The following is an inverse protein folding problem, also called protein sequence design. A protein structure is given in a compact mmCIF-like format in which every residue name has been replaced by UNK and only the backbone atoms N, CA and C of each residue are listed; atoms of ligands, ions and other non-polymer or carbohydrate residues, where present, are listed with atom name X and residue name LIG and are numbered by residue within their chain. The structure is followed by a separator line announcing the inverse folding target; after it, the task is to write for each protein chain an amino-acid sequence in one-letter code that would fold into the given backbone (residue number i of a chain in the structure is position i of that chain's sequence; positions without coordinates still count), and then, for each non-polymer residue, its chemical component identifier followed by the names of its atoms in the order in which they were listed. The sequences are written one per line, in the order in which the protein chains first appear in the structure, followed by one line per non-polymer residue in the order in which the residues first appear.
data_IF_152971930493
#
_entry.id   IF_152971930493
#
_cell.length_a   1.000
_cell.length_b   1.000
_cell.length_c   1.000
_cell.angle_alpha   90.00
_cell.angle_beta   90.00
_cell.angle_gamma   90.00
#
_symmetry.space_group_name_H-M   'P 1'
#
loop_
_entity.id
_entity.type
_entity.pdbx_description
1 polymer ?
#
# COMPACT_ATOMS: atom_id res chain seq x y z
N UNK A 1 -26.68 27.97 2.50
CA UNK A 1 -25.11 28.41 3.23
C UNK A 1 -24.31 28.18 1.96
N UNK A 2 -23.65 27.40 1.97
CA UNK A 2 -22.65 26.41 0.79
C UNK A 2 -22.89 27.04 -0.78
N UNK A 3 -24.57 27.32 -0.98
CA UNK A 3 -24.84 27.84 -2.06
C UNK A 3 -24.93 29.13 -2.38
N UNK A 4 -24.66 29.68 -1.55
CA UNK A 4 -24.96 31.43 -1.26
C UNK A 4 -23.54 31.82 -1.27
N UNK A 5 -22.68 30.98 -0.41
CA UNK A 5 -21.09 31.46 -0.77
C UNK A 5 -20.35 31.17 -1.68
N UNK A 6 -21.18 30.31 -2.62
CA UNK A 6 -20.47 30.13 -4.08
C UNK A 6 -20.83 31.28 -4.85
N UNK A 7 -22.07 31.58 -5.26
CA UNK A 7 -22.22 32.71 -5.89
C UNK A 7 -21.75 34.17 -5.26
N UNK A 8 -21.38 34.21 -4.52
CA UNK A 8 -20.52 35.61 -3.60
C UNK A 8 -19.28 35.25 -4.05
N UNK A 9 -18.52 34.18 -4.42
CA UNK A 9 -17.13 33.94 -5.18
C UNK A 9 -17.06 34.67 -6.60
N UNK A 10 -18.28 34.21 -7.16
CA UNK A 10 -18.03 34.25 -8.69
C UNK A 10 -18.37 36.04 -8.83
N UNK A 11 -18.76 36.52 -7.95
CA UNK A 11 -18.70 38.45 -7.80
C UNK A 11 -17.39 38.36 -7.05
N UNK A 12 -16.99 37.82 -6.70
CA UNK A 12 -15.47 38.45 -5.68
C UNK A 12 -14.34 37.77 -5.66
N UNK A 13 -13.77 37.51 -6.45
CA UNK A 13 -12.74 36.17 -6.20
C UNK A 13 -11.69 36.21 -4.67
N UNK A 14 -12.10 37.25 -3.90
CA UNK A 14 -11.08 37.73 -2.85
C UNK A 14 -11.83 36.93 -1.65
N UNK A 15 -13.16 35.96 -1.72
CA UNK A 15 -13.64 35.70 -1.09
C UNK A 15 -13.46 33.83 -0.91
N UNK A 16 -12.64 33.85 -1.80
CA UNK A 16 -12.79 32.05 -2.01
C UNK A 16 -12.32 31.17 -0.97
N UNK A 17 -11.52 32.33 0.51
CA UNK A 17 -11.13 31.65 1.78
C UNK A 17 -12.22 31.34 2.30
N UNK A 18 -13.39 32.11 2.49
CA UNK A 18 -14.82 31.81 3.42
C UNK A 18 -15.20 31.03 2.82
N UNK A 19 -15.54 30.65 1.05
CA UNK A 19 -15.90 29.63 0.40
C UNK A 19 -15.57 28.11 0.86
N UNK A 20 -14.21 28.44 1.04
CA UNK A 20 -13.21 27.20 1.66
C UNK A 20 -14.04 26.84 3.12
N UNK A 21 -13.44 27.79 3.84
CA UNK A 21 -14.37 27.47 5.60
C UNK A 21 -15.35 26.63 5.38
N UNK A 22 -16.83 27.49 4.70
CA UNK A 22 -17.88 26.86 5.28
C UNK A 22 -18.27 26.11 3.90
N UNK A 23 -17.37 25.50 2.93
CA UNK A 23 -17.70 24.40 2.26
C UNK A 23 -17.37 23.32 2.94
N UNK A 24 -16.01 23.44 3.53
CA UNK A 24 -15.46 22.17 4.49
C UNK A 24 -16.38 21.58 5.49
N UNK A 25 -16.98 20.44 5.12
CA UNK A 25 -17.45 19.30 6.21
C UNK A 25 -17.33 18.76 7.46
N UNK A 26 -18.00 19.36 8.42
CA UNK A 26 -17.62 18.81 9.72
C UNK A 26 -17.32 17.82 10.14
N UNK A 27 -17.23 16.69 8.95
CA UNK A 27 -16.77 15.97 9.52
C UNK A 27 -14.97 15.92 8.83
N UNK A 28 -14.38 16.21 8.36
CA UNK A 28 -13.39 16.43 8.11
C UNK A 28 -12.54 17.51 9.50
N UNK A 29 -13.53 18.44 9.90
CA UNK A 29 -12.26 19.24 10.82
C UNK A 29 -12.59 17.66 12.17
N UNK A 30 -13.41 17.57 12.38
CA UNK A 30 -13.69 15.89 13.31
C UNK A 30 -12.32 15.27 13.43
N UNK A 31 -12.44 14.49 12.07
CA UNK A 31 -11.19 13.80 11.80
C UNK A 31 -10.14 14.79 11.70
N UNK A 32 -9.47 15.48 11.69
CA UNK A 32 -8.45 16.55 11.98
C UNK A 32 -8.19 17.26 13.35
N UNK A 33 -9.27 16.86 14.26
CA UNK A 33 -9.18 16.96 15.89
C UNK A 33 -8.59 15.88 16.22
N UNK A 34 -9.51 14.53 15.69
CA UNK A 34 -8.66 13.15 16.24
C UNK A 34 -7.59 12.99 16.23
N UNK A 35 -7.20 13.59 14.89
CA UNK A 35 -5.88 13.09 14.50
C UNK A 35 -4.71 14.20 15.67
N UNK A 36 -4.81 15.11 15.85
CA UNK A 36 -4.23 16.01 17.01
C UNK A 36 -4.11 15.05 18.33
N UNK A 37 -4.71 13.86 18.45
CA UNK A 37 -4.61 13.52 19.86
C UNK A 37 -3.59 12.03 19.70
N UNK A 38 -3.57 11.88 21.45
CA UNK A 38 -2.06 10.81 21.18
C UNK A 38 -2.64 9.53 20.34
N UNK A 39 -2.01 8.94 19.25
CA UNK A 39 -2.27 8.06 18.38
C UNK A 39 -3.57 7.92 17.41
N UNK A 40 -3.71 9.34 17.66
CA UNK A 40 -5.05 10.18 16.28
C UNK A 40 -4.99 9.42 14.70
N UNK A 41 -3.69 9.27 14.22
CA UNK A 41 -3.63 9.10 12.91
C UNK A 41 -3.95 7.62 12.74
N UNK A 42 -3.58 7.37 13.71
CA UNK A 42 -3.53 5.37 13.49
C UNK A 42 -5.54 5.26 13.61
N UNK A 43 -5.87 5.71 14.48
CA UNK A 43 -7.10 5.74 14.99
C UNK A 43 -8.15 5.96 13.62
N UNK A 44 -7.64 7.05 12.91
CA UNK A 44 -8.03 7.47 11.33
C UNK A 44 -8.01 6.23 10.72
N UNK A 45 -6.17 5.27 10.70
CA UNK A 45 -6.32 4.38 9.11
C UNK A 45 -7.33 3.51 9.60
N UNK A 46 -7.46 3.00 11.32
CA UNK A 46 -8.19 1.99 11.25
C UNK A 46 -9.84 2.25 11.05
N UNK A 47 -10.17 3.35 11.12
CA UNK A 47 -11.64 3.49 10.68
C UNK A 47 -11.93 3.92 9.65
N UNK A 48 -10.72 3.84 8.23
CA UNK A 48 -11.03 4.21 6.93
C UNK A 48 -10.73 3.05 6.39
N UNK A 49 -9.93 1.85 6.78
CA UNK A 49 -10.55 0.44 7.01
C UNK A 49 -11.57 -0.32 6.98
N UNK A 50 -12.53 0.32 8.06
CA UNK A 50 -13.32 -0.23 8.43
C UNK A 50 -14.40 0.37 7.74
N UNK A 51 -14.39 1.35 7.10
CA UNK A 51 -15.05 2.25 6.00
C UNK A 51 -15.14 1.45 4.80
N UNK A 52 -14.12 1.16 4.64
CA UNK A 52 -13.75 0.47 3.27
C UNK A 52 -14.63 -1.04 3.02
N UNK A 53 -14.03 -1.88 4.47
CA UNK A 53 -14.92 -3.02 4.43
C UNK A 53 -16.27 -2.37 4.77
N UNK A 54 -16.97 -1.76 5.13
CA UNK A 54 -18.47 -1.50 4.99
C UNK A 54 -18.95 -1.28 4.08
N UNK A 55 -17.89 -0.39 3.01
CA UNK A 55 -18.64 -0.44 1.78
C UNK A 55 -18.62 -1.40 0.42
N UNK A 56 -17.97 -2.32 0.89
CA UNK A 56 -18.51 -3.68 0.16
C UNK A 56 -19.50 -4.35 0.56
N UNK A 57 -19.77 -4.59 1.74
CA UNK A 57 -20.72 -5.08 2.56
C UNK A 57 -21.93 -4.47 2.11
N UNK A 58 -22.30 -3.20 2.60
CA UNK A 58 -23.64 -2.74 2.95
C UNK A 58 -24.31 -2.32 1.64
N UNK A 59 -25.49 -2.64 1.47
CA UNK A 59 -26.16 -2.76 0.49
C UNK A 59 -27.09 -1.37 0.39
N UNK A 60 -27.55 -0.76 1.44
CA UNK A 60 -28.22 0.79 1.27
C UNK A 60 -27.25 1.50 0.43
N UNK A 61 -27.81 2.07 -0.57
CA UNK A 61 -27.02 3.03 -1.42
C UNK A 61 -26.79 4.74 -0.90
N UNK A 62 -28.11 5.11 0.30
CA UNK A 62 -27.85 5.75 0.89
C UNK A 62 -27.01 6.17 1.89
N UNK A 63 -26.57 4.79 2.55
CA UNK A 63 -25.22 4.60 3.93
C UNK A 63 -24.33 4.50 3.13
N UNK A 64 -24.09 3.48 2.35
CA UNK A 64 -23.13 3.77 1.14
C UNK A 64 -22.43 5.02 0.65
N UNK A 65 -23.27 6.09 -0.07
CA UNK A 65 -23.23 7.19 0.24
C UNK A 65 -22.52 8.45 1.10
N UNK A 66 -22.74 8.25 2.52
CA UNK A 66 -22.60 8.60 3.80
C UNK A 66 -21.18 8.26 4.25
N UNK A 67 -21.01 7.03 3.92
CA UNK A 67 -19.93 6.35 4.64
C UNK A 67 -18.57 6.84 3.21
N UNK A 68 -18.84 7.05 2.25
CA UNK A 68 -17.91 7.51 1.27
C UNK A 68 -17.60 8.82 1.21
N UNK A 69 -19.10 9.53 2.20
CA UNK A 69 -18.20 11.11 1.92
C UNK A 69 -17.24 11.04 3.39
N UNK A 70 -17.29 10.54 4.03
CA UNK A 70 -16.62 10.25 5.60
C UNK A 70 -15.31 9.74 5.23
N UNK A 71 -15.11 8.29 4.21
CA UNK A 71 -13.91 8.06 4.22
C UNK A 71 -13.12 8.95 3.03
N UNK A 72 -13.78 9.55 1.99
CA UNK A 72 -12.87 10.65 1.64
C UNK A 72 -12.43 11.71 2.11
N UNK A 73 -13.11 12.40 2.98
CA UNK A 73 -12.14 13.31 4.09
C UNK A 73 -11.41 12.92 5.03
N UNK A 74 -11.42 11.29 5.22
CA UNK A 74 -10.33 10.63 5.97
C UNK A 74 -9.16 10.53 4.73
N UNK A 75 -8.96 10.09 3.97
CA UNK A 75 -8.16 9.88 3.00
C UNK A 75 -7.73 11.06 2.41
N UNK A 76 -8.61 12.83 2.35
CA UNK A 76 -7.54 13.81 2.03
C UNK A 76 -6.97 14.08 3.23
N UNK A 77 -7.07 13.48 4.52
CA UNK A 77 -6.75 14.04 5.89
C UNK A 77 -5.18 12.82 5.25
N UNK A 78 -5.32 11.62 5.58
CA UNK A 78 -4.03 10.83 5.73
C UNK A 78 -3.29 11.38 4.04
N UNK A 79 -3.76 11.79 3.31
CA UNK A 79 -2.87 12.14 2.14
C UNK A 79 -1.61 13.04 2.29
N UNK A 80 -2.10 13.92 3.13
CA UNK A 80 -1.66 15.20 4.06
C UNK A 80 -0.84 14.44 4.73
N UNK A 81 -1.04 13.62 5.30
CA UNK A 81 0.07 13.64 7.07
C UNK A 81 0.89 12.13 6.54
N UNK A 82 0.94 11.58 5.42
CA UNK A 82 1.54 10.68 4.36
C UNK A 82 2.50 11.29 3.54
N UNK A 83 2.24 12.67 3.31
CA UNK A 83 3.33 13.58 2.03
C UNK A 83 4.74 13.47 2.69
N UNK A 84 5.69 12.86 1.47
CA UNK A 84 6.95 12.98 1.32
C UNK A 84 7.85 13.75 2.88
N UNK A 85 7.47 14.92 3.27
CA UNK A 85 7.92 15.78 4.25
C UNK A 85 7.92 15.24 5.84
N UNK A 86 6.89 14.24 6.02
CA UNK A 86 6.34 13.61 7.40
C UNK A 86 7.13 12.63 7.76
N UNK A 87 7.37 11.39 6.30
CA UNK A 87 7.63 10.41 6.37
C UNK A 87 9.71 10.37 6.46
N UNK A 88 9.93 9.38 7.48
CA UNK A 88 11.61 9.32 7.74
C UNK A 88 11.86 7.55 7.11
N UNK A 89 13.19 7.61 6.42
CA UNK A 89 13.42 6.66 5.66
C UNK A 89 14.64 6.17 6.85
N UNK A 90 14.45 4.99 7.80
CA UNK A 90 15.45 4.11 8.23
C UNK A 90 15.59 2.80 7.67
N UNK A 91 17.31 2.92 7.55
CA UNK A 91 17.88 1.69 7.32
C UNK A 91 17.15 0.49 8.46
N UNK A 92 16.69 -0.62 8.25
CA UNK A 92 16.64 -1.88 9.04
C UNK A 92 17.80 -2.57 8.95
N UNK A 93 18.43 -3.14 10.24
CA UNK A 93 19.76 -3.70 10.26
C UNK A 93 19.32 -4.48 11.67
N UNK A 94 20.14 -5.89 11.52
CA UNK A 94 19.90 -7.14 12.56
C UNK A 94 20.30 -6.20 14.02
N UNK A 95 20.62 -5.21 14.01
CA UNK A 95 20.98 -4.71 15.24
C UNK A 95 19.83 -3.35 16.03
N UNK A 96 18.51 -3.06 14.39
CA UNK A 96 17.15 -2.50 15.05
C UNK A 96 16.54 -2.92 16.46
N UNK A 97 15.91 -2.16 17.23
CA UNK A 97 14.87 -2.40 17.80
C UNK A 97 14.03 -3.78 17.84
N UNK A 98 13.82 -4.64 18.48
CA UNK A 98 13.29 -5.85 18.46
C UNK A 98 11.65 -5.44 18.49
N UNK A 99 10.95 -4.90 18.33
CA UNK A 99 9.59 -4.32 18.49
C UNK A 99 9.32 -3.96 16.85
N UNK A 100 10.59 -3.27 16.48
CA UNK A 100 10.38 -2.81 15.19
C UNK A 100 10.54 -4.35 14.15
N UNK A 101 11.46 -4.78 14.39
CA UNK A 101 11.85 -6.34 13.65
C UNK A 101 10.78 -7.27 13.68
N UNK A 102 10.23 -7.18 14.90
CA UNK A 102 8.70 -8.39 15.14
C UNK A 102 7.52 -7.84 14.20
N UNK A 103 7.69 -6.52 14.30
CA UNK A 103 6.42 -5.87 13.37
C UNK A 103 6.50 -5.83 11.98
N UNK A 104 7.73 -5.85 11.20
CA UNK A 104 8.42 -6.01 10.17
C UNK A 104 8.19 -7.22 9.62
N UNK A 105 8.20 -8.62 10.33
CA UNK A 105 8.12 -10.06 10.47
C UNK A 105 6.16 -9.88 10.63
N UNK A 106 5.88 -9.11 11.02
CA UNK A 106 4.06 -9.73 11.12
C UNK A 106 3.46 -8.90 9.45
N UNK A 107 4.34 -7.67 9.21
CA UNK A 107 3.76 -6.67 8.11
C UNK A 107 4.42 -7.18 6.27
N UNK A 108 5.36 -8.19 6.16
CA UNK A 108 5.88 -9.22 5.23
C UNK A 108 5.07 -9.48 4.26
N UNK A 109 4.55 -8.53 3.63
CA UNK A 109 3.80 -8.52 2.67
C UNK A 109 4.12 -9.93 1.68
N UNK A 110 5.46 -10.63 1.71
CA UNK A 110 6.22 -11.03 0.12
C UNK A 110 6.88 -12.44 0.94
N UNK A 111 7.20 -12.32 1.83
CA UNK A 111 8.21 -13.64 2.45
C UNK A 111 8.27 -13.73 4.20
N UNK A 112 7.24 -14.16 4.68
CA UNK A 112 7.26 -14.79 6.22
C UNK A 112 8.41 -14.64 6.90
N UNK A 113 8.66 -14.31 8.20
CA UNK A 113 10.21 -14.64 8.76
C UNK A 113 9.97 -15.88 9.76
N UNK A 114 10.76 -16.69 9.60
CA UNK A 114 10.92 -17.81 10.64
C UNK A 114 11.52 -18.10 12.19
N UNK A 115 10.71 -17.41 12.65
CA UNK A 115 10.54 -17.73 14.30
C UNK A 115 11.19 -16.91 15.55
N UNK A 116 11.01 -17.54 16.42
CA UNK A 116 10.27 -16.01 17.25
C UNK A 116 11.66 -16.04 18.94
N UNK A 117 12.64 -16.98 18.36
CA UNK A 117 14.08 -16.98 19.53
C UNK A 117 14.76 -15.75 20.00
N UNK A 118 15.02 -14.95 19.27
CA UNK A 118 15.45 -13.60 19.26
C UNK A 118 14.85 -12.27 20.35
N UNK A 119 13.69 -12.39 20.07
CA UNK A 119 12.90 -10.81 20.79
C UNK A 119 12.87 -10.71 22.26
N UNK A 120 13.37 -11.74 23.12
CA UNK A 120 12.63 -11.81 24.32
C UNK A 120 13.44 -10.89 25.67
N UNK A 121 14.51 -10.22 25.14
CA UNK A 121 15.17 -9.10 26.22
C UNK A 121 15.05 -7.70 25.98
N UNK A 122 14.53 -6.60 26.37
CA UNK A 122 14.19 -5.29 26.29
C UNK A 122 13.46 -4.57 25.17
N UNK A 123 12.08 -4.51 25.63
CA UNK A 123 11.57 -3.73 24.65
C UNK A 123 11.18 -2.64 25.65
N UNK A 124 12.20 -1.26 25.27
CA UNK A 124 12.09 0.42 26.20
C UNK A 124 11.17 0.70 25.00
N UNK A 125 10.98 1.82 25.72
CA UNK A 125 9.51 3.16 25.21
C UNK A 125 10.09 3.94 24.03
N UNK A 126 8.92 3.96 23.07
CA UNK A 126 9.59 4.70 22.00
C UNK A 126 8.83 3.64 20.55
N UNK A 127 8.14 3.65 20.15
CA UNK A 127 7.33 3.05 19.46
C UNK A 127 6.84 3.79 18.46
N UNK A 128 8.16 3.01 17.19
CA UNK A 128 8.24 3.47 15.62
C UNK A 128 7.05 2.17 14.76
N UNK A 129 5.87 3.03 14.36
CA UNK A 129 5.55 2.12 13.19
C UNK A 129 6.19 2.07 11.80
N UNK A 130 6.71 1.01 11.47
CA UNK A 130 7.23 0.99 9.82
C UNK A 130 6.04 1.03 9.08
N UNK A 131 5.65 2.07 8.15
CA UNK A 131 4.46 2.30 7.33
C UNK A 131 4.51 1.49 5.73
N UNK A 132 5.85 1.50 5.02
CA UNK A 132 6.08 0.95 4.23
C UNK A 132 7.38 0.62 4.14
N UNK A 133 7.46 -0.77 4.00
CA UNK A 133 8.80 -1.63 3.92
C UNK A 133 9.15 -1.84 2.35
N UNK A 134 10.34 -1.17 2.08
CA UNK A 134 10.98 -1.52 0.89
C UNK A 134 12.33 -2.68 0.77
N UNK A 135 12.37 -3.91 0.73
CA UNK A 135 13.47 -5.25 0.37
C UNK A 135 14.01 -4.57 -1.03
N UNK A 136 15.26 -4.47 -0.63
CA UNK A 136 16.48 -4.41 -1.25
C UNK A 136 17.46 -5.58 -1.39
N UNK A 137 17.41 -6.39 -2.86
CA UNK A 137 18.44 -7.09 -2.89
C UNK A 137 19.91 -6.47 -4.06
N UNK A 138 20.98 -6.49 -3.47
CA UNK A 138 22.14 -6.31 -4.23
C UNK A 138 22.73 -7.36 -5.28
N UNK A 139 22.43 -7.12 -6.46
CA UNK A 139 22.77 -7.93 -7.43
C UNK A 139 23.88 -7.56 -8.35
N UNK A 140 24.88 -8.78 -8.87
CA UNK A 140 25.76 -7.99 -10.66
C UNK A 140 24.76 -7.85 -11.49
N UNK A 141 23.24 -8.76 -11.67
CA UNK A 141 22.34 -8.78 -12.95
C UNK A 141 21.36 -8.40 -12.18
N UNK A 142 20.68 -7.90 -13.09
CA UNK A 142 19.08 -7.78 -13.11
C UNK A 142 18.59 -9.36 -12.88
N UNK A 143 17.40 -9.03 -11.44
CA UNK A 143 16.74 -10.60 -11.28
C UNK A 143 15.39 -10.70 -12.29
N UNK A 144 15.29 -11.80 -13.00
CA UNK A 144 14.46 -12.60 -13.62
C UNK A 144 13.31 -13.17 -12.72
N UNK A 145 13.48 -13.74 -11.65
CA UNK A 145 12.93 -14.67 -10.93
C UNK A 145 13.05 -14.22 -9.22
N UNK A 146 11.80 -14.22 -8.47
CA UNK A 146 12.18 -13.92 -7.24
C UNK A 146 12.80 -14.91 -6.34
N UNK A 147 12.58 -16.46 -6.84
CA UNK A 147 12.84 -17.54 -5.97
C UNK A 147 14.12 -17.97 -6.04
N UNK A 148 15.41 -16.91 -7.03
CA UNK A 148 16.36 -16.97 -6.88
C UNK A 148 16.66 -16.03 -5.56
N UNK A 149 16.10 -15.13 -5.08
CA UNK A 149 15.96 -14.03 -4.30
C UNK A 149 15.77 -14.43 -2.71
N UNK A 150 15.01 -15.44 -2.90
CA UNK A 150 14.29 -15.90 -1.71
C UNK A 150 13.70 -16.97 -1.63
N UNK A 151 14.45 -17.80 -0.49
CA UNK A 151 14.38 -19.02 -0.09
C UNK A 151 12.36 -19.13 1.00
N UNK A 152 11.50 -18.90 0.40
CA UNK A 152 9.97 -19.36 0.90
C UNK A 152 8.58 -18.93 0.13
N UNK A 153 8.10 -19.94 0.65
CA UNK A 153 6.39 -19.87 -0.22
C UNK A 153 5.69 -18.46 -0.40
N UNK A 154 5.40 -18.38 -1.19
CA UNK A 154 4.50 -17.32 -1.09
C UNK A 154 2.75 -17.47 -0.66
N UNK A 155 2.33 -16.26 0.52
CA UNK A 155 0.76 -16.57 1.04
C UNK A 155 0.35 -14.94 0.87
N UNK A 156 -1.21 -14.94 0.09
CA UNK A 156 -1.67 -14.00 -0.56
C UNK A 156 -2.03 -13.49 1.28
N UNK A 157 -1.75 -12.22 0.94
CA UNK A 157 -2.47 -11.40 2.27
C UNK A 157 -3.26 -9.97 1.73
N UNK A 158 -3.78 -9.71 2.77
CA UNK A 158 -4.55 -7.94 2.46
C UNK A 158 -3.80 -6.91 2.88
N UNK A 159 -3.57 -6.57 1.77
CA UNK A 159 -2.88 -5.03 1.12
C UNK A 159 -3.58 -3.88 2.28
N UNK A 160 -2.55 -3.38 3.13
CA UNK A 160 -3.22 -2.51 3.89
C UNK A 160 -4.16 -1.14 3.76
N UNK A 161 -5.38 -1.56 3.55
CA UNK A 161 -6.32 -0.91 2.88
C UNK A 161 -6.65 0.38 3.10
N UNK A 162 -6.22 0.69 4.48
CA UNK A 162 -6.15 2.25 5.29
C UNK A 162 -5.42 2.94 4.14
N UNK A 163 -4.62 2.41 4.02
CA UNK A 163 -3.60 3.49 2.74
C UNK A 163 -3.74 3.32 1.21
N UNK A 164 -4.33 2.18 1.07
CA UNK A 164 -4.68 1.76 -0.16
C UNK A 164 -5.14 3.29 -1.22
N UNK A 165 -4.77 3.72 -2.34
CA UNK A 165 -4.93 5.32 -2.71
C UNK A 165 -3.92 6.24 -2.40
N UNK A 166 -2.91 5.59 -1.59
CA UNK A 166 -2.05 6.86 -1.00
C UNK A 166 -0.80 7.05 -1.78
N UNK A 167 -0.36 7.87 -3.04
CA UNK A 167 0.47 7.43 -3.15
C UNK A 167 1.93 7.53 -2.35
N UNK A 168 2.29 6.39 -1.63
CA UNK A 168 3.35 6.28 -1.37
C UNK A 168 4.52 5.70 -2.05
N UNK A 169 4.31 5.30 -2.83
CA UNK A 169 5.24 4.04 -3.64
C UNK A 169 6.59 5.31 -4.84
N UNK A 170 6.14 6.03 -5.34
CA UNK A 170 6.58 6.86 -6.50
C UNK A 170 8.10 7.92 -5.53
N UNK A 171 7.60 7.96 -4.14
CA UNK A 171 8.38 9.00 -3.59
C UNK A 171 9.12 8.24 -2.96
N UNK A 172 8.84 7.08 -2.05
CA UNK A 172 9.67 5.84 -1.52
C UNK A 172 10.68 5.20 -2.45
N UNK A 173 10.73 4.97 -3.32
CA UNK A 173 11.79 4.39 -4.53
C UNK A 173 12.58 4.98 -5.10
N UNK A 174 12.14 6.27 -4.83
CA UNK A 174 13.29 7.28 -5.56
C UNK A 174 14.15 7.92 -4.53
N UNK A 175 13.66 7.91 -3.11
CA UNK A 175 14.31 8.02 -1.57
C UNK A 175 15.24 7.12 -1.51
N UNK A 176 14.52 5.74 -1.92
CA UNK A 176 15.14 4.51 -1.62
C UNK A 176 17.06 4.54 -2.52
N UNK A 177 16.38 4.49 -3.88
CA UNK A 177 17.59 5.01 -4.97
C UNK A 177 18.38 6.14 -5.04
N UNK A 178 18.10 7.11 -4.24
CA UNK A 178 18.85 8.18 -4.25
C UNK A 178 19.84 7.55 -2.60
N UNK A 179 19.20 7.47 -2.01
CA UNK A 179 20.33 6.96 -1.15
C UNK A 179 21.36 6.03 -1.25
N UNK A 180 20.62 4.41 -1.58
CA UNK A 180 21.52 3.90 -2.15
C UNK A 180 22.92 4.17 -3.03
N UNK A 181 22.46 5.43 -3.97
CA UNK A 181 23.64 6.00 -4.57
C UNK A 181 24.31 6.92 -4.26
N UNK A 182 23.84 7.58 -3.29
CA UNK A 182 25.03 8.09 -2.22
C UNK A 182 26.00 7.45 -1.35
N UNK A 183 25.24 6.04 -1.10
CA UNK A 183 26.38 5.00 -0.28
C UNK A 183 27.04 4.27 -1.55
N UNK A 184 26.44 3.72 -2.29
CA UNK A 184 27.15 2.55 -3.15
C UNK A 184 26.99 2.98 -4.16
N UNK A 185 28.01 4.35 -4.95
CA UNK A 185 28.50 4.74 -6.11
C UNK A 185 28.92 3.70 -7.39
N UNK A 186 29.19 2.45 -6.66
CA UNK A 186 29.48 1.34 -7.71
C UNK A 186 27.92 0.73 -8.63
N UNK A 187 26.77 1.04 -7.26
CA UNK A 187 25.50 0.80 -8.36
C UNK A 187 24.85 1.50 -9.29
N UNK A 188 24.87 1.01 -10.90
CA UNK A 188 24.32 1.43 -11.93
C UNK A 188 23.34 1.82 -12.38
N UNK A 189 22.54 0.64 -11.83
CA UNK A 189 21.17 -0.07 -12.37
C UNK A 189 20.07 -0.40 -11.03
N UNK A 190 19.28 -0.37 -11.35
CA UNK A 190 18.34 -0.02 -10.41
C UNK A 190 17.09 -0.78 -11.02
N UNK A 191 16.34 -1.72 -10.84
CA UNK A 191 15.11 -2.61 -10.81
C UNK A 191 14.16 -3.21 -9.78
N UNK A 192 13.15 -3.07 -10.50
CA UNK A 192 12.23 -3.61 -9.32
C UNK A 192 11.61 -4.89 -9.76
N UNK A 193 11.44 -5.91 -8.92
CA UNK A 193 10.76 -7.24 -9.04
C UNK A 193 9.42 -7.45 -8.76
N UNK A 194 8.40 -6.56 -9.49
CA UNK A 194 7.30 -6.00 -8.92
C UNK A 194 6.48 -7.11 -9.61
N UNK A 195 5.06 -7.66 -8.33
CA UNK A 195 3.87 -8.57 -8.96
C UNK A 195 3.31 -7.88 -9.28
N UNK A 196 2.57 -8.32 -10.35
CA UNK A 196 1.34 -8.37 -11.06
C UNK A 196 -0.22 -8.68 -11.12
N UNK A 197 -0.30 -8.56 -9.91
CA UNK A 197 -1.59 -9.04 -9.01
C UNK A 197 -3.01 -8.59 -10.00
N UNK A 198 -4.18 -9.47 -10.10
CA UNK A 198 -4.98 -9.00 -11.01
C UNK A 198 -4.93 -9.43 -12.11
N UNK A 199 -3.52 -9.72 -12.34
CA UNK A 199 -3.49 -10.21 -14.02
C UNK A 199 -4.20 -11.57 -14.81
N UNK A 200 -3.86 -12.17 -13.81
CA UNK A 200 -4.63 -13.65 -13.72
C UNK A 200 -5.93 -13.54 -13.67
N UNK A 201 -6.83 -13.13 -13.44
CA UNK A 201 -8.25 -12.83 -13.11
C UNK A 201 -8.83 -12.14 -14.28
N UNK A 202 -7.83 -10.55 -14.74
CA UNK A 202 -8.51 -10.27 -16.01
C UNK A 202 -8.23 -10.68 -17.19
N UNK A 203 -7.14 -11.77 -17.54
CA UNK A 203 -7.15 -12.73 -18.48
C UNK A 203 -8.20 -13.50 -18.38
N UNK A 204 -8.32 -14.83 -17.61
CA UNK A 204 -9.56 -15.45 -17.50
C UNK A 204 -10.55 -14.54 -17.61
N UNK A 205 -11.16 -13.28 -17.11
CA UNK A 205 -12.11 -12.45 -17.96
C UNK A 205 -12.06 -12.21 -19.32
N UNK A 206 -11.32 -11.81 -19.82
CA UNK A 206 -11.11 -11.49 -20.86
C UNK A 206 -10.74 -12.78 -21.95
N UNK A 207 -10.60 -13.86 -21.85
CA UNK A 207 -10.76 -15.11 -22.52
C UNK A 207 -12.04 -15.52 -22.38
N UNK A 208 -13.07 -15.21 -21.43
CA UNK A 208 -14.36 -15.55 -21.21
C UNK A 208 -15.38 -14.69 -22.41
N UNK A 209 -15.07 -13.65 -22.49
CA UNK A 209 -15.44 -12.89 -22.86
C UNK A 209 -15.47 -12.47 -24.57
N UNK A 210 -14.21 -13.67 -24.71
CA UNK A 210 -13.99 -13.08 -26.55
C UNK A 210 -14.34 -15.48 -26.75
N UNK A 211 -14.54 -15.40 -28.17
CA UNK A 211 -15.28 -16.46 -28.96
C UNK A 211 -14.00 -17.62 -28.93
N UNK A 212 -12.91 -17.51 -28.18
CA UNK A 212 -11.72 -18.03 -27.87
C UNK A 212 -11.59 -19.31 -26.60
N UNK A 213 -12.01 -18.67 -25.61
CA UNK A 213 -12.59 -19.98 -24.34
C UNK A 213 -12.10 -21.00 -25.08
N UNK A 214 -13.66 -21.22 -25.41
CA UNK A 214 -13.72 -22.54 -26.37
C UNK A 214 -12.24 -23.50 -27.13
N UNK A 215 -11.51 -22.44 -27.78
CA UNK A 215 -10.48 -23.17 -28.35
C UNK A 215 -8.94 -22.95 -27.58
N UNK A 216 -8.77 -22.48 -26.96
CA UNK A 216 -7.83 -23.21 -25.89
C UNK A 216 -8.31 -24.42 -25.23
N UNK A 217 -7.12 -25.53 -24.93
CA UNK A 217 -6.59 -26.63 -24.27
C UNK A 217 -6.30 -25.71 -23.18
N UNK A 218 -7.04 -26.06 -21.82
CA UNK A 218 -6.39 -25.87 -20.83
C UNK A 218 -4.68 -26.22 -20.49
N UNK A 219 -4.21 -27.10 -21.09
CA UNK A 219 -3.04 -27.85 -20.97
C UNK A 219 -2.00 -26.71 -21.88
N UNK A 220 -2.29 -26.37 -23.18
CA UNK A 220 -1.56 -25.12 -24.08
C UNK A 220 -1.34 -23.67 -23.29
N UNK A 221 -2.75 -23.30 -22.78
CA UNK A 221 -2.62 -22.18 -22.22
C UNK A 221 -1.65 -22.27 -20.72
N UNK A 222 -1.79 -23.11 -20.05
CA UNK A 222 -0.37 -23.88 -18.84
C UNK A 222 0.66 -23.58 -19.64
N UNK A 223 1.17 -24.60 -20.37
CA UNK A 223 2.42 -24.06 -21.17
C UNK A 223 3.07 -23.06 -21.47
N UNK A 224 2.10 -22.28 -22.24
CA UNK A 224 2.44 -21.03 -23.02
C UNK A 224 2.47 -20.06 -21.53
N UNK A 225 1.96 -19.99 -20.90
CA UNK A 225 1.76 -18.80 -19.42
C UNK A 225 3.07 -19.63 -18.70
N UNK A 226 2.88 -20.89 -18.77
CA UNK A 226 4.20 -21.23 -17.42
C UNK A 226 5.59 -20.72 -18.07
N UNK A 227 5.76 -20.99 -19.44
CA UNK A 227 7.17 -21.07 -19.70
C UNK A 227 7.90 -21.77 -19.07
N UNK A 228 9.52 -21.31 -19.46
CA UNK A 228 10.72 -21.57 -18.71
C UNK A 228 10.41 -21.52 -17.08
N UNK A 229 9.48 -20.46 -16.96
CA UNK A 229 9.50 -19.77 -15.58
C UNK A 229 8.46 -19.71 -14.33
N UNK A 230 7.86 -20.39 -14.35
CA UNK A 230 6.99 -21.04 -13.52
C UNK A 230 6.57 -22.74 -13.27
N UNK A 231 8.00 -23.42 -13.52
CA UNK A 231 8.01 -24.75 -13.38
C UNK A 231 9.46 -24.96 -12.49
N UNK A 232 8.75 -25.26 -10.44
CA UNK A 232 9.76 -25.50 -10.08
C UNK A 232 10.15 -27.30 -10.56
N UNK A 233 11.72 -27.30 -10.30
CA UNK A 233 12.21 -28.72 -11.06
C UNK A 233 11.72 -29.91 -10.26
N UNK A 234 10.71 -30.16 -9.89
CA UNK A 234 9.75 -31.38 -8.81
C UNK A 234 8.53 -31.48 -10.14
N UNK A 235 7.92 -31.21 -10.75
CA UNK A 235 7.08 -31.68 -12.02
C UNK A 235 5.80 -31.56 -10.63
N UNK A 236 5.30 -31.13 -9.88
CA UNK A 236 4.33 -31.22 -9.39
C UNK A 236 3.18 -30.19 -9.65
N UNK A 237 1.88 -30.03 -10.07
CA UNK A 237 1.25 -29.10 -10.50
C UNK A 237 0.51 -28.63 -9.38
N UNK A 238 0.80 -27.44 -9.48
CA UNK A 238 -0.29 -26.69 -8.76
C UNK A 238 -2.07 -26.98 -9.15
#
# INVERSE_FOLDING_TARGET
MVVDSFSLQLQNPSLAHEVREAATPVHFRLLQSIGNLPDGIKQICDMRANLLRLMKTESDRSAVSALHRLEKSAHELLVIWFCQSNMKLERLMWQSPGDILHKVSEYEAVHPVRGPSDFKNRLGCGRREPLVIVHVALLNDIADNVQSIVDSETVDYDEDTCLSGIDLGNMLIKRVANLLHSELPSIKTHSTLSPIPGFRTWMLRRLRESSLFGKFKPVEVVEAVAGSYFCSSDGNKI
#
